data_IF_490808731768
#
_entry.id   IF_490808731768
#
_cell.length_a   1.000
_cell.length_b   1.000
_cell.length_c   1.000
_cell.angle_alpha   90.00
_cell.angle_beta   90.00
_cell.angle_gamma   90.00
#
_symmetry.space_group_name_H-M   'P 1'
#
loop_
_entity.id
_entity.type
_entity.pdbx_description
1 polymer ?
#
# COMPACT_ATOMS: atom_id res chain seq x y z
N UNK A 1 -20.85 -12.33 16.39
CA UNK A 1 -20.91 -12.82 14.76
C UNK A 1 -20.62 -14.09 13.86
N UNK A 2 -21.53 -14.20 13.03
CA UNK A 2 -21.05 -15.80 12.19
C UNK A 2 -20.29 -15.34 11.20
N UNK A 3 -18.97 -16.32 11.15
CA UNK A 3 -18.14 -16.85 10.51
C UNK A 3 -18.62 -17.22 8.84
N UNK A 4 -18.49 -16.27 7.78
CA UNK A 4 -19.07 -15.80 6.47
C UNK A 4 -18.43 -17.55 5.67
N UNK A 5 -17.28 -17.78 6.26
CA UNK A 5 -16.93 -18.64 5.08
C UNK A 5 -17.42 -20.44 5.70
N UNK A 6 -17.52 -20.61 7.66
CA UNK A 6 -17.99 -21.88 7.77
C UNK A 6 -18.83 -21.90 8.86
N UNK A 7 -19.92 -20.44 8.89
CA UNK A 7 -20.86 -20.51 10.11
C UNK A 7 -20.76 -20.51 11.35
N UNK A 8 -19.42 -21.06 11.97
CA UNK A 8 -18.80 -20.92 13.39
C UNK A 8 -19.17 -19.63 14.11
N UNK A 9 -19.66 -19.34 15.17
CA UNK A 9 -19.37 -17.94 16.39
C UNK A 9 -18.27 -17.23 15.78
N UNK A 10 -17.74 -15.97 15.47
CA UNK A 10 -16.65 -15.64 15.65
C UNK A 10 -16.59 -15.35 17.28
N UNK A 11 -15.15 -15.07 17.27
CA UNK A 11 -14.36 -14.93 18.84
C UNK A 11 -13.72 -13.67 18.97
N UNK A 12 -14.19 -12.65 19.36
CA UNK A 12 -13.09 -11.35 19.58
C UNK A 12 -12.06 -11.65 20.87
N UNK A 13 -10.83 -11.56 20.13
CA UNK A 13 -9.42 -11.71 20.72
C UNK A 13 -8.85 -10.45 20.79
N UNK A 14 -7.71 -10.26 21.54
CA UNK A 14 -6.76 -9.30 21.38
C UNK A 14 -5.39 -9.71 20.06
N UNK A 15 -4.94 -8.95 19.29
CA UNK A 15 -4.16 -9.15 18.32
C UNK A 15 -3.30 -7.51 18.23
N UNK A 16 -2.17 -7.98 18.69
CA UNK A 16 -1.29 -6.52 18.60
C UNK A 16 -2.30 -5.02 19.52
N UNK A 17 -2.86 -5.71 20.42
CA UNK A 17 -3.76 -4.31 21.07
C UNK A 17 -4.33 -4.10 20.38
N UNK A 18 -5.16 -4.55 19.59
CA UNK A 18 -6.33 -4.41 18.84
C UNK A 18 -7.53 -5.37 18.82
N UNK A 19 -8.51 -5.46 19.08
CA UNK A 19 -9.86 -6.55 19.56
C UNK A 19 -10.28 -6.62 17.62
N UNK A 20 -9.54 -7.71 17.51
CA UNK A 20 -10.39 -8.03 15.57
C UNK A 20 -11.44 -9.74 16.40
N UNK A 21 -11.92 -10.16 15.67
CA UNK A 21 -13.26 -10.89 15.19
C UNK A 21 -12.23 -12.29 14.42
N UNK A 22 -11.97 -13.60 15.42
CA UNK A 22 -11.08 -14.34 14.66
C UNK A 22 -12.21 -15.68 14.70
N UNK A 23 -12.52 -16.75 13.69
CA UNK A 23 -13.41 -17.83 13.48
C UNK A 23 -12.58 -18.86 13.86
N UNK A 24 -12.47 -19.92 15.07
CA UNK A 24 -11.35 -20.74 15.48
C UNK A 24 -11.45 -22.05 14.58
N UNK A 25 -12.86 -22.36 13.46
CA UNK A 25 -13.45 -23.08 12.46
C UNK A 25 -12.01 -23.30 11.18
N UNK A 26 -12.03 -22.14 10.86
CA UNK A 26 -11.46 -21.32 9.17
C UNK A 26 -10.39 -20.60 9.61
N UNK A 27 -10.12 -20.08 10.68
CA UNK A 27 -8.72 -19.29 10.77
C UNK A 27 -9.17 -18.02 10.50
N UNK A 28 -10.53 -17.80 10.03
CA UNK A 28 -10.84 -16.35 8.81
C UNK A 28 -11.06 -15.05 9.80
N UNK A 29 -10.34 -14.05 10.10
CA UNK A 29 -10.33 -13.06 10.55
C UNK A 29 -11.23 -11.72 10.03
N UNK A 30 -11.90 -10.72 10.37
CA UNK A 30 -13.11 -9.76 10.40
C UNK A 30 -12.44 -8.49 11.28
N UNK A 31 -11.96 -7.73 10.17
CA UNK A 31 -11.10 -6.22 11.08
C UNK A 31 -10.87 -5.50 10.15
N UNK A 32 -10.94 -4.08 10.62
CA UNK A 32 -11.23 -3.03 9.50
C UNK A 32 -9.60 -2.44 9.36
N UNK A 33 -10.04 -1.42 8.06
CA UNK A 33 -8.99 -0.41 7.80
C UNK A 33 -7.58 -0.07 8.97
N UNK A 34 -9.03 0.41 9.81
CA UNK A 34 -8.13 1.69 10.79
C UNK A 34 -7.37 0.66 11.84
N UNK A 35 -7.87 -0.56 11.89
CA UNK A 35 -7.12 -1.94 12.87
C UNK A 35 -6.17 -2.11 12.20
N UNK A 36 -6.24 -3.18 11.06
CA UNK A 36 -4.97 -3.08 10.26
C UNK A 36 -3.78 -2.20 10.86
N UNK A 37 -4.19 -0.75 10.28
CA UNK A 37 -3.29 0.50 10.27
C UNK A 37 -2.23 0.53 11.57
N UNK A 38 -3.04 0.14 12.75
CA UNK A 38 -2.39 0.22 14.23
C UNK A 38 -1.72 -1.40 14.16
N UNK A 39 -2.24 -2.54 13.70
CA UNK A 39 -1.39 -3.51 14.14
C UNK A 39 0.01 -3.62 13.09
N UNK A 40 -0.20 -3.02 12.43
CA UNK A 40 1.12 -2.80 11.29
C UNK A 40 2.10 -1.81 11.71
N UNK A 41 1.95 -0.96 13.21
CA UNK A 41 2.83 0.65 13.58
C UNK A 41 3.14 -0.28 14.84
N UNK A 42 2.14 -1.32 15.24
CA UNK A 42 2.89 -1.56 16.53
C UNK A 42 3.92 -2.89 16.96
N UNK A 43 3.89 -3.81 15.36
CA UNK A 43 4.73 -4.85 15.07
C UNK A 43 5.73 -5.40 16.41
N UNK A 44 4.23 -5.80 17.10
CA UNK A 44 4.45 -6.92 18.19
C UNK A 44 4.99 -8.17 17.39
N UNK A 45 4.24 -8.64 16.49
CA UNK A 45 4.41 -10.05 16.11
C UNK A 45 5.75 -10.00 15.08
N UNK A 46 6.50 -10.79 15.48
CA UNK A 46 8.04 -11.31 14.64
C UNK A 46 7.87 -11.99 13.32
N UNK A 47 8.10 -11.91 12.42
CA UNK A 47 8.07 -12.75 11.33
C UNK A 47 9.57 -13.20 11.28
N UNK A 48 9.53 -14.39 10.59
CA UNK A 48 10.47 -15.13 10.09
C UNK A 48 11.53 -15.03 8.98
N UNK A 49 12.41 -15.88 8.37
CA UNK A 49 12.32 -15.77 7.03
C UNK A 49 11.46 -16.15 6.30
N UNK A 50 10.89 -17.27 6.84
CA UNK A 50 9.79 -18.36 6.06
C UNK A 50 8.86 -17.47 5.83
N UNK A 51 8.41 -16.48 6.43
CA UNK A 51 7.20 -15.80 6.58
C UNK A 51 7.22 -14.73 5.29
N UNK A 52 8.77 -14.29 5.58
CA UNK A 52 9.49 -12.83 4.77
C UNK A 52 9.22 -13.99 3.27
N UNK A 53 9.85 -15.23 3.39
CA UNK A 53 9.77 -15.80 1.83
C UNK A 53 8.42 -16.30 1.59
N UNK A 54 7.85 -16.67 1.49
CA UNK A 54 6.17 -16.78 1.90
C UNK A 54 5.34 -15.49 0.85
N UNK A 55 6.39 -14.11 1.14
CA UNK A 55 5.46 -12.85 0.32
C UNK A 55 6.80 -12.61 -0.62
N UNK A 56 7.52 -13.18 -0.66
CA UNK A 56 8.82 -12.48 -1.39
C UNK A 56 8.49 -12.21 -2.93
N UNK A 57 7.65 -13.41 -3.39
CA UNK A 57 7.45 -13.43 -4.85
C UNK A 57 6.03 -12.21 -5.02
N UNK A 58 5.57 -11.40 -4.13
CA UNK A 58 4.04 -10.70 -4.48
C UNK A 58 4.96 -9.80 -4.68
N UNK A 59 4.68 -9.01 -5.84
CA UNK A 59 5.15 -7.76 -6.66
C UNK A 59 4.06 -7.03 -6.29
N UNK A 60 3.81 -6.25 -7.57
CA UNK A 60 2.83 -4.72 -7.88
C UNK A 60 2.13 -5.77 -8.61
N UNK A 61 0.76 -6.95 -8.61
CA UNK A 61 0.17 -6.98 -9.14
C UNK A 61 -0.97 -5.99 -9.43
N UNK A 62 -1.69 -6.14 -10.59
CA UNK A 62 -3.01 -4.95 -10.60
C UNK A 62 -4.36 -6.07 -10.79
N UNK A 63 -4.70 -5.47 -10.36
CA UNK A 63 -6.18 -6.09 -10.34
C UNK A 63 -6.72 -7.62 -9.36
N UNK A 64 -7.85 -8.26 -9.60
CA UNK A 64 -7.92 -9.65 -9.33
C UNK A 64 -8.28 -10.70 -10.43
N UNK A 65 -7.25 -12.12 -9.87
CA UNK A 65 -7.38 -12.87 -10.89
C UNK A 65 -8.71 -13.22 -10.92
N UNK A 66 -9.60 -13.95 -12.30
CA UNK A 66 -11.16 -14.20 -12.62
C UNK A 66 -11.56 -15.28 -11.55
N UNK A 67 -10.61 -16.07 -10.59
CA UNK A 67 -10.89 -17.17 -9.80
C UNK A 67 -11.18 -16.33 -8.55
N UNK A 68 -11.07 -15.22 -8.31
CA UNK A 68 -10.67 -14.31 -7.06
C UNK A 68 -11.74 -13.55 -7.09
N UNK A 69 -12.32 -13.00 -8.63
CA UNK A 69 -13.23 -11.96 -8.66
C UNK A 69 -14.38 -12.13 -8.26
N UNK A 70 -15.15 -13.23 -7.65
CA UNK A 70 -16.36 -13.63 -7.30
C UNK A 70 -17.04 -13.35 -6.08
N UNK A 71 -17.74 -12.63 -5.69
CA UNK A 71 -18.12 -12.40 -4.44
C UNK A 71 -18.80 -13.89 -3.61
N UNK A 72 -17.95 -13.65 -2.76
CA UNK A 72 -17.44 -15.49 -1.97
C UNK A 72 -18.50 -15.16 -0.31
N UNK A 73 -18.47 -13.84 0.11
CA UNK A 73 -18.85 -13.64 1.30
C UNK A 73 -19.83 -12.73 1.74
N UNK A 74 -20.60 -12.62 2.81
CA UNK A 74 -21.62 -12.28 3.56
C UNK A 74 -20.65 -11.26 4.56
N UNK A 75 -21.48 -10.01 4.59
CA UNK A 75 -20.21 -9.70 5.77
C UNK A 75 -21.46 -10.01 7.15
N UNK A 76 -20.54 -10.63 8.47
CA UNK A 76 -20.68 -10.97 9.66
C UNK A 76 -21.20 -9.75 10.37
N UNK A 77 -20.67 -8.72 10.05
CA UNK A 77 -21.48 -7.61 11.06
C UNK A 77 -22.68 -6.88 10.73
N UNK A 78 -22.80 -6.76 9.08
CA UNK A 78 -24.37 -6.30 8.26
C UNK A 78 -24.92 -7.09 7.21
N UNK A 79 -24.65 -8.30 7.36
CA UNK A 79 -25.19 -9.08 6.58
C UNK A 79 -25.27 -8.49 4.65
N UNK A 80 -24.60 -7.81 4.48
CA UNK A 80 -24.62 -7.21 3.08
C UNK A 80 -23.58 -8.30 2.42
N UNK A 81 -23.49 -8.36 0.91
CA UNK A 81 -22.27 -9.12 0.32
C UNK A 81 -21.00 -8.06 0.12
N UNK A 82 -20.08 -8.85 0.07
CA UNK A 82 -19.02 -8.12 0.28
C UNK A 82 -18.27 -8.05 -1.03
N UNK A 83 -17.18 -7.48 -1.27
CA UNK A 83 -16.04 -7.76 -2.84
C UNK A 83 -15.29 -7.64 -2.67
N UNK A 84 -14.53 -8.94 -3.57
CA UNK A 84 -13.13 -9.17 -3.43
C UNK A 84 -12.93 -8.12 -3.81
N UNK A 85 -11.23 -7.59 -3.25
CA UNK A 85 -10.63 -5.99 -3.59
C UNK A 85 -9.14 -6.86 -3.34
N UNK A 86 -8.29 -6.36 -4.39
CA UNK A 86 -6.69 -6.62 -3.97
C UNK A 86 -6.19 -5.73 -2.98
N UNK A 87 -5.80 -5.98 -1.49
CA UNK A 87 -5.72 -5.01 -0.78
C UNK A 87 -4.62 -4.42 -1.38
N UNK A 88 -4.67 -2.79 -0.88
CA UNK A 88 -3.90 -1.64 -1.24
C UNK A 88 -3.73 -1.40 -2.32
N UNK A 89 -4.16 -2.24 -3.61
CA UNK A 89 -4.41 -2.04 -4.69
C UNK A 89 -3.22 -2.81 -5.75
N UNK A 90 -2.07 -3.04 -4.83
CA UNK A 90 -1.36 -4.41 -6.16
C UNK A 90 -0.61 -4.76 -4.89
N UNK A 91 -0.70 -5.16 -4.31
CA UNK A 91 -0.33 -6.29 -3.23
C UNK A 91 -0.37 -7.66 -3.19
N UNK A 92 -1.14 -7.86 -4.72
CA UNK A 92 -2.05 -9.61 -4.53
C UNK A 92 -2.10 -10.15 -4.09
N UNK A 93 -2.40 -9.39 -2.51
CA UNK A 93 -3.82 -9.91 -1.43
C UNK A 93 -4.65 -10.00 -1.88
N UNK A 94 -6.03 -10.42 -1.98
CA UNK A 94 -7.06 -10.77 -2.22
C UNK A 94 -7.84 -10.84 -1.06
N UNK A 95 -8.70 -9.65 -0.67
CA UNK A 95 -9.76 -9.68 0.74
C UNK A 95 -11.34 -9.64 0.37
N UNK A 96 -11.97 -9.81 1.08
CA UNK A 96 -13.03 -9.84 0.88
C UNK A 96 -13.85 -7.90 1.54
N UNK A 97 -14.01 -6.89 1.12
CA UNK A 97 -14.46 -5.83 1.59
C UNK A 97 -16.27 -5.31 1.65
N UNK A 98 -16.42 -5.60 2.95
CA UNK A 98 -17.89 -5.04 2.52
C UNK A 98 -18.23 -3.60 2.31
N UNK A 99 -19.05 -3.25 1.80
CA UNK A 99 -18.77 -1.88 0.59
C UNK A 99 -19.96 -0.80 1.88
N UNK A 100 -20.88 -1.41 2.40
CA UNK A 100 -21.19 -0.47 3.95
C UNK A 100 -20.74 -0.41 5.09
N UNK A 101 -20.00 -1.06 5.69
CA UNK A 101 -19.34 -0.56 6.67
C UNK A 101 -17.87 -0.99 6.80
N UNK A 102 -17.03 -1.27 5.84
CA UNK A 102 -16.18 -1.23 5.55
C UNK A 102 -14.75 -2.05 6.01
N UNK A 103 -15.45 -2.93 6.69
CA UNK A 103 -15.29 -4.46 7.66
C UNK A 103 -14.70 -5.02 6.42
N UNK A 104 -13.07 -6.07 6.46
CA UNK A 104 -12.56 -6.79 5.86
C UNK A 104 -12.87 -7.79 6.27
N UNK A 105 -13.17 -9.26 5.23
CA UNK A 105 -12.72 -10.35 5.57
C UNK A 105 -11.64 -10.83 4.86
N UNK A 106 -10.85 -11.34 6.34
CA UNK A 106 -9.27 -12.43 5.96
C UNK A 106 -9.66 -13.72 5.65
N UNK A 107 -9.14 -14.43 4.78
CA UNK A 107 -8.89 -15.91 5.42
C UNK A 107 -8.28 -15.92 5.94
N UNK A 108 -7.31 -16.93 6.01
CA UNK A 108 -6.06 -17.65 6.95
C UNK A 108 -5.12 -17.16 6.50
N UNK A 109 -4.04 -16.84 7.37
CA UNK A 109 -3.11 -15.98 7.11
C UNK A 109 -2.88 -15.16 6.31
N UNK A 110 -3.89 -14.25 6.01
CA UNK A 110 -3.90 -13.13 5.03
C UNK A 110 -3.64 -11.65 5.73
N UNK A 111 -3.93 -12.11 7.14
CA UNK A 111 -3.40 -10.67 8.02
C UNK A 111 -2.05 -10.51 8.17
N UNK A 112 -1.08 -12.36 8.34
CA UNK A 112 0.09 -11.86 8.37
C UNK A 112 0.68 -11.73 7.30
N UNK A 113 0.14 -11.99 6.01
CA UNK A 113 1.02 -11.97 4.71
C UNK A 113 1.07 -10.39 4.43
N UNK A 114 -0.40 -9.79 4.62
CA UNK A 114 -0.46 -8.56 4.60
C UNK A 114 0.39 -6.91 5.77
N UNK A 115 0.69 -7.97 6.94
CA UNK A 115 1.75 -7.20 7.80
C UNK A 115 2.70 -7.24 7.31
N UNK A 116 3.49 -8.57 6.92
CA UNK A 116 4.70 -8.10 6.31
C UNK A 116 4.75 -7.72 5.21
N UNK A 117 4.05 -7.51 4.18
CA UNK A 117 3.89 -6.57 2.90
C UNK A 117 3.94 -5.13 3.45
N UNK A 118 3.57 -4.87 4.51
CA UNK A 118 3.13 -3.48 4.26
C UNK A 118 4.62 -2.92 5.47
N UNK A 119 5.03 -3.88 6.29
CA UNK A 119 6.32 -3.83 7.27
C UNK A 119 7.62 -3.26 6.42
N UNK A 120 7.75 -4.27 5.46
CA UNK A 120 8.40 -4.40 4.37
C UNK A 120 8.36 -3.01 3.87
N UNK A 121 7.44 -2.75 3.06
CA UNK A 121 6.83 -1.42 2.25
C UNK A 121 7.74 -0.24 3.15
N UNK A 122 7.29 -0.05 4.29
CA UNK A 122 7.25 1.06 5.25
C UNK A 122 8.93 1.33 5.61
N UNK A 123 9.91 0.06 5.54
CA UNK A 123 11.17 -0.31 5.78
C UNK A 123 11.97 0.33 4.53
N UNK A 124 11.61 -0.14 3.43
CA UNK A 124 12.00 0.14 2.39
C UNK A 124 11.60 1.54 1.81
N UNK A 125 10.64 2.22 2.17
CA UNK A 125 9.94 3.34 1.44
C UNK A 125 10.97 4.71 1.42
N UNK A 126 12.04 4.98 2.75
CA UNK A 126 12.83 6.01 2.96
C UNK A 126 13.72 5.66 1.96
N UNK A 127 14.23 4.79 1.33
CA UNK A 127 15.20 4.01 0.56
C UNK A 127 14.80 4.39 -1.05
N UNK A 128 13.67 4.02 -1.39
CA UNK A 128 12.82 4.77 -2.32
C UNK A 128 12.69 6.33 -2.77
N UNK A 129 12.01 6.57 -1.33
CA UNK A 129 11.97 7.85 -1.78
C UNK A 129 13.04 8.64 -1.84
N UNK A 130 13.81 8.22 -1.55
CA UNK A 130 15.79 9.21 -1.78
C UNK A 130 16.20 8.73 -3.50
N UNK A 131 16.15 7.70 -3.62
CA UNK A 131 15.76 7.25 -5.36
C UNK A 131 15.41 8.35 -6.31
N UNK A 132 14.40 8.20 -5.57
CA UNK A 132 12.95 9.12 -6.59
C UNK A 132 13.56 10.68 -6.59
N UNK A 133 13.63 10.70 -5.77
CA UNK A 133 14.61 12.52 -5.23
C UNK A 133 15.88 12.66 -6.36
N UNK A 134 16.10 12.17 -5.98
CA UNK A 134 17.93 12.06 -6.66
C UNK A 134 17.87 11.86 -8.51
N UNK A 135 17.17 11.55 -8.72
CA UNK A 135 16.37 11.12 -9.96
C UNK A 135 15.48 12.10 -10.42
N UNK A 136 14.54 12.84 -9.93
CA UNK A 136 13.90 14.26 -10.26
C UNK A 136 14.83 15.34 -10.29
N UNK A 137 16.05 15.48 -9.11
CA UNK A 137 17.14 16.56 -9.13
C UNK A 137 17.80 16.55 -9.99
N UNK A 138 18.15 15.36 -10.80
CA UNK A 138 19.19 14.82 -12.33
C UNK A 138 18.10 15.64 -13.29
N UNK A 139 16.86 15.38 -13.37
CA UNK A 139 16.20 15.69 -15.03
C UNK A 139 15.76 17.18 -14.58
N UNK A 140 15.55 17.81 -13.13
CA UNK A 140 15.61 19.21 -13.00
C UNK A 140 16.69 19.64 -13.43
N UNK A 141 18.26 19.12 -13.09
CA UNK A 141 19.28 19.85 -13.53
C UNK A 141 19.78 19.56 -14.99
N UNK A 142 19.40 18.66 -15.73
CA UNK A 142 19.52 18.22 -16.99
C UNK A 142 17.98 19.26 -17.98
N UNK A 143 17.54 19.65 -17.33
CA UNK A 143 16.67 20.51 -18.23
C UNK A 143 16.73 21.91 -18.02
N UNK A 144 17.61 22.43 -17.05
CA UNK A 144 17.81 23.94 -16.70
C UNK A 144 19.22 24.18 -17.87
N UNK A 145 20.13 22.66 -17.62
CA UNK A 145 21.14 22.91 -18.82
C UNK A 145 20.94 23.20 -20.10
N UNK A 146 19.81 22.64 -20.40
CA UNK A 146 19.12 22.31 -21.46
C UNK A 146 19.04 23.65 -22.05
N UNK A 147 18.14 24.18 -21.31
CA UNK A 147 17.27 25.34 -21.41
C UNK A 147 18.66 26.65 -21.51
N UNK A 148 19.44 26.61 -20.82
CA UNK A 148 20.81 27.48 -20.79
C UNK A 148 21.59 27.33 -22.14
N UNK A 149 21.82 26.11 -22.72
CA UNK A 149 22.23 26.17 -23.95
C UNK A 149 21.26 26.00 -24.94
N UNK A 150 20.10 26.13 -25.06
CA UNK A 150 19.39 26.49 -26.26
C UNK A 150 19.57 28.15 -26.53
N UNK A 151 19.77 29.00 -25.20
CA UNK A 151 19.57 30.17 -24.88
C UNK A 151 21.27 30.74 -25.30
N UNK A 152 21.95 29.91 -25.23
CA UNK A 152 23.73 30.14 -25.17
C UNK A 152 23.63 30.36 -27.34
N UNK A 153 22.64 29.78 -28.06
CA UNK A 153 22.88 29.78 -29.47
C UNK A 153 21.44 31.00 -30.35
N UNK A 154 20.48 31.69 -28.84
CA UNK A 154 19.57 32.24 -29.52
C UNK A 154 19.78 33.81 -29.71
N UNK A 155 19.30 34.20 -31.05
CA UNK A 155 19.13 35.32 -31.06
C UNK A 155 18.63 36.77 -29.95
N UNK A 156 18.45 35.87 -28.82
CA UNK A 156 18.01 36.38 -27.84
C UNK A 156 19.10 36.70 -26.71
N UNK A 157 20.31 35.99 -27.18
CA UNK A 157 21.77 36.10 -26.32
C UNK A 157 21.65 37.32 -25.63
N UNK A 158 21.44 38.81 -26.55
CA UNK A 158 21.58 40.09 -26.58
C UNK A 158 20.72 40.27 -25.19
N UNK A 159 19.75 39.90 -25.57
CA UNK A 159 19.08 40.03 -24.16
C UNK A 159 19.39 39.84 -22.63
N UNK A 160 19.47 38.86 -22.66
CA UNK A 160 20.35 37.95 -21.69
C UNK A 160 21.70 38.81 -20.71
N UNK A 161 22.59 39.02 -22.00
CA UNK A 161 23.88 40.07 -21.75
C UNK A 161 23.47 41.49 -20.88
N UNK A 162 22.70 42.23 -21.48
CA UNK A 162 21.88 43.61 -21.42
C UNK A 162 21.44 42.94 -19.70
N UNK A 163 20.36 42.07 -19.47
CA UNK A 163 19.33 41.94 -18.34
C UNK A 163 20.80 41.81 -16.80
N UNK A 164 21.46 41.08 -17.50
CA UNK A 164 22.88 40.41 -16.58
C UNK A 164 23.49 41.67 -16.12
N UNK A 165 23.89 42.90 -17.13
CA UNK A 165 24.51 44.07 -16.74
C UNK A 165 23.81 45.43 -16.05
N UNK A 166 22.60 44.90 -15.73
CA UNK A 166 21.48 46.04 -15.19
C UNK A 166 21.54 45.10 -14.13
N UNK A 167 21.51 44.17 -13.86
CA UNK A 167 21.54 43.55 -12.39
C UNK A 167 22.77 43.35 -11.62
N UNK A 168 23.96 43.61 -12.07
CA UNK A 168 25.31 43.70 -11.93
C UNK A 168 25.66 45.30 -11.61
N UNK A 169 25.00 46.39 -11.93
CA UNK A 169 25.01 47.69 -11.81
C UNK A 169 24.07 48.31 -10.67
N UNK A 170 23.27 47.47 -10.01
CA UNK A 170 22.29 47.82 -8.85
C UNK A 170 22.88 47.62 -7.51
#
# INVERSE_FOLDING_TARGET
MNCPCCTHTLRTIEYEGVEIETCDGCGGEFVSGEEIGHIVRVREQRFGPSDRAGVAGLGPVFGIADTDATTRFICPRCAKPMNPINYAGDTGVVVDRCPSCEGLWLENSELEKIQVLLERWQDEAPGRIAGIAGELDRSRSEALAGVSQAFRGSRFSFVNAVINRLLEAA
#
